data_IF_146703375363
#
_entry.id   IF_146703375363
#
_cell.length_a   1.000
_cell.length_b   1.000
_cell.length_c   1.000
_cell.angle_alpha   90.00
_cell.angle_beta   90.00
_cell.angle_gamma   90.00
#
_symmetry.space_group_name_H-M   'P 1'
#
loop_
_entity.id
_entity.type
_entity.pdbx_description
1 polymer ?
#
# COMPACT_ATOMS: atom_id res chain seq x y z
N UNK A 1 -10.22 -16.34 -14.72
CA UNK A 1 -9.30 -16.71 -14.90
C UNK A 1 -8.05 -15.63 -13.30
N UNK A 2 -8.02 -16.17 -12.14
CA UNK A 2 -7.31 -15.53 -11.62
C UNK A 2 -6.11 -15.05 -11.89
N UNK A 3 -5.44 -13.85 -11.98
CA UNK A 3 -4.33 -13.59 -12.34
C UNK A 3 -3.83 -13.68 -11.22
N UNK A 4 -2.69 -14.73 -10.48
CA UNK A 4 -1.69 -14.72 -9.70
C UNK A 4 -0.65 -13.35 -9.97
N UNK A 5 -0.64 -12.68 -8.95
CA UNK A 5 0.17 -11.76 -8.86
C UNK A 5 1.67 -12.48 -7.91
N UNK A 6 2.13 -12.94 -8.90
CA UNK A 6 3.79 -13.30 -9.15
C UNK A 6 4.54 -12.21 -8.78
N UNK A 7 5.68 -12.26 -7.58
CA UNK A 7 5.97 -11.47 -7.45
C UNK A 7 6.83 -11.26 -8.69
N UNK A 8 6.76 -9.88 -9.13
CA UNK A 8 7.47 -9.33 -10.71
C UNK A 8 9.05 -9.86 -10.63
N UNK A 9 9.35 -10.24 -11.49
CA UNK A 9 10.93 -11.00 -11.81
C UNK A 9 11.98 -9.59 -11.59
N UNK A 10 12.92 -9.40 -10.78
CA UNK A 10 13.82 -8.49 -10.92
C UNK A 10 13.28 -7.68 -9.59
N UNK A 11 12.49 -8.08 -8.87
CA UNK A 11 12.82 -7.03 -7.15
C UNK A 11 13.83 -7.32 -6.48
N UNK A 12 14.51 -6.07 -5.65
CA UNK A 12 15.89 -6.45 -4.69
C UNK A 12 15.55 -7.81 -4.00
N UNK A 13 16.64 -7.94 -3.59
CA UNK A 13 17.07 -9.21 -2.22
C UNK A 13 16.70 -8.54 -1.02
N UNK A 14 16.04 -8.95 -0.31
CA UNK A 14 15.86 -9.13 1.49
C UNK A 14 16.49 -8.04 1.80
N UNK A 15 17.89 -7.86 1.88
CA UNK A 15 19.02 -7.49 2.16
C UNK A 15 19.46 -6.18 1.83
N UNK A 16 18.69 -5.20 0.27
CA UNK A 16 18.87 -4.29 -0.02
C UNK A 16 17.18 -3.11 0.63
N UNK A 17 16.61 -4.19 0.73
CA UNK A 17 15.00 -3.70 1.37
C UNK A 17 15.31 -2.56 2.67
N UNK A 18 14.09 -1.27 2.59
CA UNK A 18 14.52 -0.15 3.26
C UNK A 18 14.07 -1.01 4.83
N UNK A 19 14.61 -0.22 5.75
CA UNK A 19 14.40 -0.55 7.31
C UNK A 19 12.71 -0.21 7.53
N UNK A 20 12.09 -1.37 7.97
CA UNK A 20 10.92 -0.87 8.18
C UNK A 20 10.02 -1.89 9.84
N UNK A 21 9.37 -0.97 10.70
CA UNK A 21 9.18 -1.37 12.10
C UNK A 21 8.17 -1.06 12.29
N UNK A 22 6.79 -1.53 13.01
CA UNK A 22 5.94 -1.21 14.28
C UNK A 22 5.94 0.08 14.32
N UNK A 23 5.04 1.11 14.23
CA UNK A 23 5.08 2.66 15.59
C UNK A 23 4.89 2.29 17.11
N UNK A 24 5.16 3.38 17.71
CA UNK A 24 4.47 3.39 19.02
C UNK A 24 3.43 4.18 18.71
N UNK A 25 2.28 3.84 18.45
CA UNK A 25 1.16 4.54 18.38
C UNK A 25 0.48 5.68 19.60
N UNK A 26 1.37 6.48 20.44
CA UNK A 26 1.60 7.36 21.31
C UNK A 26 1.00 9.13 20.70
N UNK A 27 -0.40 9.37 20.88
CA UNK A 27 -1.06 10.65 20.20
C UNK A 27 0.16 11.88 19.87
N UNK A 28 1.33 12.04 21.13
CA UNK A 28 1.69 13.46 20.92
C UNK A 28 3.30 12.90 20.36
N UNK A 29 3.49 12.05 19.41
CA UNK A 29 4.21 11.85 18.60
C UNK A 29 5.01 13.01 17.40
N UNK A 30 5.96 12.90 17.51
CA UNK A 30 6.25 13.67 16.01
C UNK A 30 6.42 12.91 14.99
N UNK A 31 5.75 13.43 14.08
CA UNK A 31 5.28 12.08 12.47
C UNK A 31 6.88 12.06 12.07
N UNK A 32 7.93 12.98 12.48
CA UNK A 32 9.25 13.22 11.43
C UNK A 32 10.21 12.11 12.12
N UNK A 33 9.81 12.45 13.53
CA UNK A 33 10.45 11.32 14.42
C UNK A 33 10.34 9.61 13.90
N UNK A 34 11.40 8.91 14.75
CA UNK A 34 11.69 7.53 14.60
C UNK A 34 10.21 7.20 14.40
N UNK A 35 9.61 6.86 16.29
CA UNK A 35 8.55 6.66 16.39
C UNK A 35 8.46 4.72 16.67
N UNK A 36 9.74 4.50 16.56
CA UNK A 36 10.06 2.85 16.91
C UNK A 36 9.28 2.62 17.83
N UNK A 37 8.71 1.64 18.89
CA UNK A 37 8.82 0.88 19.75
C UNK A 37 10.05 0.68 20.86
N UNK A 38 9.63 0.71 21.97
CA UNK A 38 11.10 0.35 22.84
C UNK A 38 10.50 -1.19 23.47
N UNK A 39 11.46 -2.37 23.36
CA UNK A 39 12.15 -2.78 22.07
C UNK A 39 11.72 -3.03 20.86
N UNK A 40 12.36 -2.25 19.55
CA UNK A 40 12.10 -2.01 18.58
C UNK A 40 11.51 -3.74 17.78
N UNK A 41 10.16 -3.32 17.06
CA UNK A 41 9.75 -4.83 16.33
C UNK A 41 10.27 -4.37 14.94
N UNK A 42 10.96 -4.69 14.29
CA UNK A 42 11.47 -4.69 13.02
C UNK A 42 10.17 -5.36 12.18
N UNK A 43 10.04 -5.28 10.99
CA UNK A 43 9.44 -5.75 10.43
C UNK A 43 9.84 -6.44 8.33
N UNK A 44 9.64 -7.96 8.77
CA UNK A 44 10.40 -8.79 7.72
C UNK A 44 10.10 -8.25 6.29
N UNK A 45 10.84 -8.32 5.42
CA UNK A 45 10.69 -8.00 3.58
C UNK A 45 8.98 -8.81 3.20
N UNK A 46 9.09 -10.44 3.78
CA UNK A 46 8.32 -11.25 3.69
C UNK A 46 6.39 -10.26 3.89
N UNK A 47 6.38 -10.12 5.29
CA UNK A 47 5.42 -9.12 5.48
C UNK A 47 4.79 -7.73 4.65
N UNK A 48 6.03 -7.13 4.38
CA UNK A 48 6.08 -6.09 3.32
C UNK A 48 5.12 -6.52 1.84
N UNK A 49 6.12 -7.59 1.82
CA UNK A 49 5.78 -8.24 0.15
C UNK A 49 3.98 -9.03 0.16
N UNK A 50 3.61 -9.92 1.53
CA UNK A 50 2.83 -9.88 1.79
C UNK A 50 1.50 -8.83 1.70
N UNK A 51 1.45 -7.50 1.94
CA UNK A 51 0.91 -6.56 2.17
C UNK A 51 0.66 -5.91 0.51
N UNK A 52 1.58 -6.29 -0.53
CA UNK A 52 1.44 -6.29 -1.80
C UNK A 52 2.64 -4.85 -2.18
N UNK A 53 3.54 -4.54 -0.90
CA UNK A 53 4.47 -3.99 -1.79
C UNK A 53 5.84 -4.15 -2.24
N UNK A 54 5.96 -3.92 -3.37
CA UNK A 54 7.13 -4.45 -4.26
C UNK A 54 8.54 -3.21 -4.23
N UNK A 55 9.64 -4.12 -4.30
CA UNK A 55 10.56 -2.82 -4.04
C UNK A 55 11.78 -2.77 -4.97
N UNK A 56 12.77 -1.85 -5.13
CA UNK A 56 14.17 -2.11 -6.42
C UNK A 56 14.79 -1.06 -5.89
N UNK A 57 16.24 -1.13 -5.81
CA UNK A 57 17.35 -0.50 -5.61
C UNK A 57 17.92 -0.45 -6.87
N UNK A 58 18.17 1.18 -7.19
CA UNK A 58 18.63 1.63 -8.60
C UNK A 58 19.73 2.74 -8.26
N UNK A 59 20.65 2.78 -8.72
CA UNK A 59 21.64 3.71 -8.63
C UNK A 59 21.35 5.21 -8.94
N UNK A 60 20.48 6.03 -8.19
CA UNK A 60 20.04 7.45 -7.95
C UNK A 60 21.21 8.25 -8.44
N UNK A 61 22.52 8.13 -8.21
CA UNK A 61 23.56 8.94 -8.82
C UNK A 61 23.56 9.43 -10.44
N UNK A 62 23.01 8.75 -11.03
CA UNK A 62 22.87 8.44 -12.32
C UNK A 62 21.83 9.04 -12.75
N UNK A 63 21.19 10.09 -12.07
CA UNK A 63 20.18 10.93 -12.12
C UNK A 63 19.86 11.93 -11.23
N UNK A 64 21.13 12.41 -10.42
CA UNK A 64 21.22 13.51 -10.08
C UNK A 64 21.53 15.12 -11.44
N UNK A 65 22.06 14.94 -12.10
CA UNK A 65 22.52 16.16 -12.42
C UNK A 65 22.10 16.36 -13.57
N UNK A 66 20.59 15.38 -14.21
CA UNK A 66 20.08 15.31 -15.76
C UNK A 66 18.65 15.75 -15.41
N UNK A 67 17.87 15.61 -13.99
CA UNK A 67 16.38 15.87 -13.72
C UNK A 67 16.32 17.45 -12.94
N UNK A 68 15.40 18.24 -13.78
CA UNK A 68 14.78 19.37 -13.48
C UNK A 68 14.25 19.34 -12.78
N UNK A 69 14.19 20.10 -11.07
CA UNK A 69 13.46 20.39 -10.12
C UNK A 69 12.12 19.83 -10.82
N UNK A 70 11.30 19.96 -11.62
CA UNK A 70 10.25 19.46 -12.02
C UNK A 70 10.02 19.25 -13.31
N UNK A 71 9.77 18.26 -13.72
CA UNK A 71 9.50 17.52 -15.19
C UNK A 71 8.53 17.64 -15.51
N UNK A 72 7.82 18.04 -16.42
CA UNK A 72 6.44 18.01 -16.67
C UNK A 72 5.83 18.04 -17.89
N UNK A 73 5.88 16.89 -18.72
CA UNK A 73 5.88 15.66 -18.73
C UNK A 73 6.89 15.42 -19.28
N UNK A 74 7.94 14.48 -18.82
CA UNK A 74 8.62 13.93 -19.11
C UNK A 74 8.56 12.36 -20.13
N UNK A 75 8.98 12.38 -21.12
CA UNK A 75 9.00 12.12 -22.40
C UNK A 75 9.44 10.34 -22.18
N UNK A 76 8.98 9.30 -21.99
CA UNK A 76 9.48 7.57 -21.84
C UNK A 76 11.12 7.96 -22.31
N UNK A 77 11.48 8.22 -24.00
CA UNK A 77 12.25 7.78 -23.91
C UNK A 77 13.47 8.64 -23.57
N UNK A 78 13.37 9.63 -23.13
CA UNK A 78 14.22 10.67 -22.19
C UNK A 78 15.19 10.05 -21.07
N UNK A 79 14.94 8.88 -21.08
CA UNK A 79 15.17 7.83 -20.10
C UNK A 79 16.75 7.47 -19.99
N UNK A 80 17.50 8.56 -19.75
CA UNK A 80 19.20 8.02 -19.86
C UNK A 80 19.22 6.43 -18.94
N UNK A 81 18.97 6.28 -18.01
CA UNK A 81 19.21 4.99 -17.47
C UNK A 81 18.74 4.40 -17.65
N UNK A 82 19.35 2.58 -18.55
CA UNK A 82 18.68 1.83 -19.06
C UNK A 82 17.92 0.54 -18.06
N UNK A 83 18.46 0.77 -16.75
CA UNK A 83 17.77 0.01 -15.79
C UNK A 83 16.35 0.51 -15.43
N UNK A 84 16.25 2.02 -15.03
CA UNK A 84 14.98 2.39 -14.80
C UNK A 84 14.01 2.50 -16.42
N UNK A 85 14.71 2.51 -17.33
CA UNK A 85 13.71 2.11 -18.77
C UNK A 85 13.28 0.89 -19.01
N UNK A 86 14.15 -0.04 -18.42
CA UNK A 86 13.90 -1.58 -18.42
C UNK A 86 12.56 -1.73 -17.50
N UNK A 87 13.07 -1.53 -16.16
CA UNK A 87 11.57 -1.53 -15.17
C UNK A 87 10.18 -1.21 -15.88
N UNK A 88 10.22 0.19 -16.20
CA UNK A 88 9.28 0.76 -16.89
C UNK A 88 8.66 0.45 -18.06
N UNK A 89 9.09 -0.54 -19.24
CA UNK A 89 8.69 -1.42 -19.98
C UNK A 89 8.30 -2.32 -19.17
N UNK A 90 8.76 -3.13 -18.37
CA UNK A 90 8.15 -4.90 -17.70
C UNK A 90 7.26 -4.16 -17.60
N UNK A 91 6.68 -2.79 -16.51
CA UNK A 91 6.00 -2.45 -15.75
C UNK A 91 4.95 -1.64 -16.29
N UNK A 92 4.97 -1.19 -17.30
CA UNK A 92 4.02 -0.41 -17.97
C UNK A 92 3.83 1.40 -17.43
N UNK A 93 4.87 1.48 -17.08
CA UNK A 93 4.80 3.03 -16.44
C UNK A 93 5.39 3.97 -17.66
N UNK A 94 4.04 4.60 -18.00
CA UNK A 94 4.17 5.21 -19.52
C UNK A 94 4.43 6.72 -18.63
N UNK A 95 4.18 7.39 -17.28
CA UNK A 95 4.26 8.00 -17.17
C UNK A 95 4.74 8.37 -16.09
N UNK A 96 5.94 9.84 -16.21
CA UNK A 96 6.65 10.18 -14.83
C UNK A 96 6.72 11.80 -14.49
N UNK A 97 6.99 12.09 -13.65
CA UNK A 97 7.14 13.34 -12.94
C UNK A 97 8.39 13.46 -11.81
N UNK A 98 8.43 14.36 -11.40
CA UNK A 98 9.59 14.78 -10.28
C UNK A 98 8.87 15.89 -9.10
N UNK A 99 8.95 15.62 -8.04
CA UNK A 99 8.59 16.77 -6.99
C UNK A 99 9.76 16.29 -6.16
N UNK A 100 10.01 17.53 -5.59
CA UNK A 100 10.58 17.89 -4.14
C UNK A 100 9.84 18.26 -3.06
N UNK A 101 9.88 17.76 -2.17
CA UNK A 101 9.25 18.64 -0.70
C UNK A 101 10.35 18.91 0.22
N UNK A 102 10.10 20.34 -0.05
CA UNK A 102 10.85 21.11 0.71
C UNK A 102 10.17 22.38 1.14
N UNK A 103 10.72 23.25 2.27
CA UNK A 103 9.73 24.44 1.97
C UNK A 103 9.36 25.66 1.19
N UNK A 104 10.84 25.31 0.43
CA UNK A 104 11.25 26.02 -0.27
C UNK A 104 10.74 26.31 -1.98
N UNK A 105 10.50 24.89 -1.97
CA UNK A 105 10.51 24.04 -3.50
C UNK A 105 8.66 23.71 -4.00
N UNK A 106 8.16 23.48 -2.96
CA UNK A 106 6.73 22.81 -2.78
C UNK A 106 6.07 23.99 -2.50
N UNK A 107 5.14 24.19 -3.68
CA UNK A 107 4.06 25.17 -3.75
C UNK A 107 2.83 24.93 -2.35
N UNK A 108 2.71 25.59 -1.59
CA UNK A 108 1.47 25.01 -0.74
C UNK A 108 1.92 24.40 0.44
N UNK A 109 3.59 24.24 0.78
CA UNK A 109 4.26 23.32 1.51
C UNK A 109 3.18 22.83 2.53
N UNK A 110 2.92 23.72 3.80
CA UNK A 110 1.97 23.33 4.88
C UNK A 110 0.62 23.00 4.72
N UNK A 111 0.06 23.36 3.61
CA UNK A 111 -1.24 22.17 2.90
C UNK A 111 -0.84 20.86 2.58
N UNK A 112 0.15 20.49 1.44
CA UNK A 112 0.87 19.34 0.65
C UNK A 112 1.10 18.66 1.89
N UNK A 113 2.31 18.97 2.76
CA UNK A 113 2.51 17.77 3.81
C UNK A 113 1.74 17.63 4.53
N UNK A 114 0.14 17.98 5.23
CA UNK A 114 -0.75 17.92 5.80
C UNK A 114 -1.22 16.75 4.91
N UNK A 115 -1.89 16.73 3.73
CA UNK A 115 -2.51 15.95 2.74
C UNK A 115 -1.65 14.59 3.00
N UNK A 116 -0.58 14.56 2.63
CA UNK A 116 0.26 13.61 2.57
C UNK A 116 0.02 12.99 3.87
N UNK A 117 0.37 13.44 4.65
CA UNK A 117 0.01 12.60 5.78
C UNK A 117 -1.36 12.57 6.67
N UNK A 118 -2.47 12.83 5.85
CA UNK A 118 -3.63 11.85 6.44
C UNK A 118 -3.55 10.74 5.77
N UNK A 119 -3.98 9.85 6.47
CA UNK A 119 -4.33 8.53 5.77
C UNK A 119 -5.41 8.49 4.99
N UNK A 120 -4.82 7.65 4.01
CA UNK A 120 -5.67 7.82 2.92
C UNK A 120 -5.35 6.28 1.74
N UNK A 121 -6.27 6.32 0.73
CA UNK A 121 -5.66 5.12 -0.56
C UNK A 121 -5.84 6.03 -1.74
N UNK A 122 -5.37 5.25 -2.83
CA UNK A 122 -5.52 5.74 -4.21
C UNK A 122 -6.50 4.85 -4.99
N UNK A 123 -6.74 5.27 -6.16
CA UNK A 123 -7.40 4.27 -7.43
C UNK A 123 -6.21 3.51 -8.29
N UNK A 124 -5.42 3.48 -7.83
CA UNK A 124 -3.92 3.38 -8.55
C UNK A 124 -2.76 2.79 -7.54
N UNK A 125 -1.58 2.35 -7.89
CA UNK A 125 -0.53 2.01 -7.58
C UNK A 125 0.11 3.49 -7.28
N UNK A 126 0.72 3.55 -5.92
CA UNK A 126 1.72 4.90 -5.77
C UNK A 126 3.13 4.59 -5.83
N UNK A 127 3.79 4.67 -6.96
CA UNK A 127 5.08 4.35 -7.38
C UNK A 127 5.80 5.76 -7.06
N UNK A 128 7.08 5.40 -6.51
CA UNK A 128 8.16 6.93 -5.70
C UNK A 128 9.49 6.11 -6.14
N UNK A 129 10.12 6.46 -6.60
CA UNK A 129 11.71 6.42 -6.61
C UNK A 129 12.08 7.77 -6.57
N UNK A 130 13.07 7.45 -5.30
CA UNK A 130 14.05 8.31 -4.44
C UNK A 130 14.95 8.87 -4.73
N UNK A 131 14.93 9.85 -5.40
CA UNK A 131 16.39 10.52 -5.95
C UNK A 131 17.51 11.44 -5.22
N UNK A 132 16.90 11.48 -4.11
CA UNK A 132 17.57 12.29 -2.90
C UNK A 132 16.51 12.31 -1.58
N UNK A 133 17.54 13.16 -0.84
CA UNK A 133 16.51 12.91 0.20
C UNK A 133 16.09 11.46 1.10
N UNK A 134 15.45 11.92 2.22
CA UNK A 134 14.53 10.70 2.91
C UNK A 134 13.50 11.07 2.95
N UNK A 135 12.56 9.82 3.46
CA UNK A 135 11.14 10.13 4.63
C UNK A 135 10.66 8.57 4.69
N UNK A 136 9.55 8.96 5.41
CA UNK A 136 8.63 7.74 5.88
C UNK A 136 7.24 7.11 4.96
N UNK A 137 7.03 6.34 4.62
CA UNK A 137 5.68 5.74 4.33
C UNK A 137 5.14 4.76 5.54
N UNK A 138 4.15 5.28 5.84
CA UNK A 138 3.54 4.76 6.96
C UNK A 138 2.62 3.83 6.05
N UNK A 139 2.26 2.92 6.57
CA UNK A 139 1.25 1.52 5.96
C UNK A 139 0.02 1.38 7.15
N UNK A 140 -0.75 0.54 6.94
CA UNK A 140 -1.45 -0.31 7.54
C UNK A 140 -1.30 -2.07 7.40
N UNK A 141 -0.77 -2.72 8.88
CA UNK A 141 -0.50 -4.47 8.28
C UNK A 141 -1.86 -5.08 8.25
N UNK A 142 -2.36 -6.11 8.52
CA UNK A 142 -3.44 -7.23 8.61
C UNK A 142 -4.21 -7.13 9.80
N UNK A 143 -4.22 -6.09 10.85
CA UNK A 143 -4.12 -5.91 11.79
C UNK A 143 -4.36 -4.44 12.57
N UNK A 144 -4.45 -3.66 10.87
CA UNK A 144 -4.95 -2.13 10.95
C UNK A 144 -3.61 -1.62 11.94
N UNK A 145 -2.88 -2.30 12.15
CA UNK A 145 -1.58 -1.41 13.05
C UNK A 145 -0.57 -0.65 12.02
N UNK A 146 0.21 0.11 12.33
CA UNK A 146 0.71 0.71 11.65
C UNK A 146 2.38 0.37 11.39
N UNK A 147 2.74 0.35 10.66
CA UNK A 147 3.99 0.07 9.82
C UNK A 147 4.87 1.08 9.17
N UNK A 148 5.87 1.64 9.66
CA UNK A 148 6.80 2.76 9.15
C UNK A 148 7.73 1.87 8.22
N UNK A 149 8.05 2.69 7.44
CA UNK A 149 9.34 2.17 5.71
C UNK A 149 9.98 3.35 6.09
N UNK A 150 11.29 3.63 6.11
CA UNK A 150 12.05 4.44 5.82
C UNK A 150 12.94 4.21 4.55
N UNK A 151 12.45 4.83 3.57
CA UNK A 151 12.72 5.77 2.18
C UNK A 151 13.92 6.43 2.02
N UNK A 152 15.14 6.10 1.30
CA UNK A 152 16.13 7.10 1.31
C UNK A 152 16.46 6.87 -0.01
N UNK A 153 17.20 7.99 -0.51
CA UNK A 153 18.02 8.08 -1.80
C UNK A 153 18.34 6.35 -2.63
N UNK A 154 17.96 6.12 -4.14
CA UNK A 154 18.15 4.78 -4.40
C UNK A 154 17.09 3.88 -4.13
N UNK A 155 15.86 3.84 -3.49
CA UNK A 155 15.06 3.15 -3.41
C UNK A 155 13.98 3.53 -3.94
N UNK A 156 13.11 2.68 -4.81
CA UNK A 156 11.75 2.45 -5.30
C UNK A 156 10.85 1.39 -5.07
N UNK A 157 9.82 1.77 -5.11
CA UNK A 157 9.14 1.59 -3.76
C UNK A 157 7.41 1.66 -4.70
N UNK A 158 6.56 0.50 -4.61
CA UNK A 158 5.44 0.40 -5.03
C UNK A 158 4.39 -0.07 -3.96
N UNK A 159 3.33 0.95 -3.66
CA UNK A 159 2.34 0.60 -3.00
C UNK A 159 0.86 0.72 -3.74
N UNK A 160 0.34 -0.52 -3.34
CA UNK A 160 -0.64 -1.17 -4.33
C UNK A 160 -2.03 -0.31 -3.89
N UNK A 161 -2.81 -0.14 -5.46
CA UNK A 161 -4.17 0.26 -5.26
C UNK A 161 -4.81 -0.45 -3.96
N UNK A 162 -5.47 0.80 -3.35
CA UNK A 162 -6.06 0.11 -2.33
C UNK A 162 -5.74 0.59 -0.71
N UNK A 163 -3.97 0.38 -0.93
CA UNK A 163 -3.70 0.46 0.92
C UNK A 163 -4.16 1.55 1.17
N UNK A 164 -4.37 2.00 2.77
CA UNK A 164 -4.01 2.54 3.64
C UNK A 164 -2.68 2.95 3.77
N UNK A 165 -2.48 3.88 3.75
CA UNK A 165 -0.65 4.55 3.73
C UNK A 165 -0.97 6.27 3.90
N UNK A 166 0.19 6.70 4.32
CA UNK A 166 0.21 8.32 4.33
C UNK A 166 2.19 8.53 4.45
N UNK A 167 2.40 9.67 4.58
CA UNK A 167 3.37 10.12 4.26
C UNK A 167 4.35 11.23 4.53
N UNK A 168 5.50 11.06 5.19
CA UNK A 168 6.07 12.09 5.85
C UNK A 168 7.56 12.15 5.70
N UNK A 169 7.93 13.72 5.70
CA UNK A 169 9.42 13.36 5.31
C UNK A 169 10.08 13.18 7.03
N UNK A 170 11.16 12.83 7.00
CA UNK A 170 12.41 12.22 8.28
C UNK A 170 12.71 14.09 8.70
N UNK A 171 13.04 14.07 10.02
CA UNK A 171 14.06 15.04 10.21
C UNK A 171 15.11 15.99 9.37
N UNK A 172 15.48 15.71 8.49
CA UNK A 172 15.90 15.92 7.61
C UNK A 172 14.95 16.82 6.54
N UNK A 173 14.34 16.98 6.44
CA UNK A 173 13.24 17.83 5.88
C UNK A 173 13.04 17.89 4.78
N UNK A 174 13.71 17.27 3.95
CA UNK A 174 13.93 16.82 2.48
C UNK A 174 13.67 15.84 1.88
N UNK A 175 12.75 15.67 0.67
CA UNK A 175 12.74 14.48 -0.66
C UNK A 175 12.60 14.83 -1.47
N UNK A 176 13.52 14.62 -2.50
CA UNK A 176 13.33 14.28 -4.02
C UNK A 176 13.10 13.10 -4.72
N UNK A 177 11.51 13.55 -5.46
CA UNK A 177 11.55 11.46 -5.82
C UNK A 177 10.96 12.13 -7.23
N UNK A 178 10.87 11.31 -7.98
CA UNK A 178 10.22 10.72 -9.37
C UNK A 178 8.87 9.78 -8.59
N UNK A 179 7.79 10.29 -9.68
CA UNK A 179 6.75 9.95 -9.02
C UNK A 179 6.36 8.90 -10.49
N UNK A 180 6.20 7.70 -10.61
CA UNK A 180 5.52 6.94 -12.03
C UNK A 180 4.14 6.85 -11.86
N UNK A 181 3.58 6.51 -13.25
CA UNK A 181 2.20 6.05 -13.07
C UNK A 181 2.23 5.17 -14.64
N UNK A 182 1.14 4.22 -14.30
CA UNK A 182 0.50 3.32 -15.21
C UNK A 182 -0.38 4.53 -15.91
N UNK A 183 -0.41 4.80 -17.27
CA UNK A 183 -1.60 5.68 -18.17
C UNK A 183 -1.25 7.13 -17.71
N UNK A 184 -2.22 7.92 -17.63
CA UNK A 184 -2.79 9.39 -17.13
C UNK A 184 -2.70 9.51 -15.21
N UNK A 185 -1.99 10.19 -14.86
CA UNK A 185 -1.86 10.58 -13.32
C UNK A 185 -3.10 10.60 -12.98
N UNK A 186 -3.49 10.03 -12.09
CA UNK A 186 -4.90 10.59 -10.85
C UNK A 186 -4.23 11.03 -9.72
N UNK A 187 -3.83 11.82 -8.75
CA UNK A 187 -3.07 11.95 -7.60
C UNK A 187 -4.56 12.17 -6.77
N UNK A 188 -5.75 11.82 -6.49
CA UNK A 188 -6.84 12.22 -5.71
C UNK A 188 -6.78 11.06 -4.44
N UNK A 189 -6.13 11.26 -3.22
CA UNK A 189 -6.19 11.07 -2.50
C UNK A 189 -7.40 10.88 -1.72
N UNK A 190 -8.42 9.25 -1.55
CA UNK A 190 -9.59 9.08 -0.65
C UNK A 190 -9.09 8.69 0.83
N UNK A 191 -9.10 10.06 1.54
CA UNK A 191 -8.62 10.06 2.95
C UNK A 191 -9.65 9.12 3.77
N UNK A 192 -9.80 7.86 4.54
CA UNK A 192 -9.96 7.01 5.26
C UNK A 192 -11.07 7.93 6.09
N UNK A 193 -12.50 7.44 6.15
CA UNK A 193 -12.56 5.91 5.53
C UNK A 193 -13.12 5.75 4.16
N UNK A 194 -12.62 4.54 3.83
CA UNK A 194 -12.69 3.79 1.99
C UNK A 194 -13.04 2.78 2.01
N UNK A 195 -13.80 1.87 3.45
CA UNK A 195 -13.93 0.35 2.98
C UNK A 195 -14.94 -0.13 1.91
N UNK A 196 -15.84 1.01 1.80
CA UNK A 196 -16.72 0.61 0.33
C UNK A 196 -16.04 0.98 -1.08
N UNK A 197 -15.20 1.41 -0.65
CA UNK A 197 -14.43 1.95 -2.29
C UNK A 197 -13.85 0.87 -3.47
N UNK A 198 -13.86 0.71 -4.32
CA UNK A 198 -13.67 -0.60 -5.11
C UNK A 198 -12.56 -0.87 -5.20
N UNK A 199 -10.98 0.10 -5.27
CA UNK A 199 -9.94 -0.01 -4.85
C UNK A 199 -9.70 -0.63 -3.59
N UNK A 200 -10.36 -0.15 -2.70
CA UNK A 200 -10.15 -0.71 -1.02
C UNK A 200 -10.47 -2.22 -1.35
N UNK A 201 -11.96 -3.25 -1.72
CA UNK A 201 -12.38 -3.95 -2.08
C UNK A 201 -11.24 -4.78 -2.85
N UNK A 202 -10.92 -4.09 -3.83
CA UNK A 202 -10.16 -5.12 -4.45
C UNK A 202 -8.66 -5.39 -3.77
N UNK A 203 -8.30 -4.59 -2.88
CA UNK A 203 -6.89 -4.66 -2.38
C UNK A 203 -7.26 -5.78 -1.08
N UNK A 204 -8.13 -5.64 -0.72
CA UNK A 204 -8.88 -6.82 0.56
C UNK A 204 -8.72 -7.84 -0.09
N UNK A 205 -9.74 -8.51 -1.19
CA UNK A 205 -9.66 -9.29 -1.87
C UNK A 205 -8.31 -9.97 -2.32
N UNK A 206 -7.11 -9.36 -3.09
CA UNK A 206 -5.83 -9.15 -2.95
C UNK A 206 -5.09 -9.83 -2.28
N UNK A 207 -5.06 -9.29 -0.76
CA UNK A 207 -4.13 -9.06 -0.04
C UNK A 207 -4.31 -9.60 1.09
N UNK A 208 -5.57 -9.63 1.84
CA UNK A 208 -6.23 -9.64 3.16
C UNK A 208 -7.00 -10.61 2.73
N UNK A 209 -7.62 -11.33 2.26
CA UNK A 209 -8.56 -12.36 2.26
C UNK A 209 -7.89 -13.80 2.29
N UNK A 210 -6.97 -13.92 1.44
CA UNK A 210 -6.24 -14.98 1.66
C UNK A 210 -5.39 -15.29 3.07
N UNK A 211 -5.08 -14.12 3.88
CA UNK A 211 -4.39 -14.33 4.97
C UNK A 211 -5.28 -14.71 6.11
N UNK A 212 -6.50 -14.26 6.17
CA UNK A 212 -7.61 -14.84 6.89
C UNK A 212 -8.00 -16.05 7.10
N UNK A 213 -7.54 -16.77 5.78
CA UNK A 213 -7.61 -18.37 5.88
C UNK A 213 -6.69 -19.24 6.56
N UNK A 214 -5.37 -18.39 6.91
CA UNK A 214 -4.57 -18.41 6.64
C UNK A 214 -4.18 -18.81 8.70
N UNK A 215 -4.57 -17.03 9.16
CA UNK A 215 -4.90 -17.13 10.48
C UNK A 215 -5.96 -18.02 11.25
N UNK A 216 -6.97 -18.39 10.50
CA UNK A 216 -7.85 -19.50 11.06
C UNK A 216 -7.16 -21.31 10.83
N UNK A 217 -6.53 -21.51 9.92
CA UNK A 217 -6.32 -22.90 9.61
C UNK A 217 -4.84 -23.07 11.22
N UNK A 218 -4.22 -21.71 11.70
CA UNK A 218 -3.15 -21.49 12.69
C UNK A 218 -4.25 -21.69 14.20
N UNK A 219 -5.25 -20.88 13.94
CA UNK A 219 -5.92 -20.85 15.22
C UNK A 219 -6.73 -21.97 15.80
N UNK A 220 -7.07 -23.60 14.88
CA UNK A 220 -7.91 -24.43 15.50
C UNK A 220 -8.90 -24.27 15.83
N UNK A 221 -9.44 -23.24 15.17
CA UNK A 221 -10.84 -23.29 15.40
C UNK A 221 -12.24 -23.62 14.69
N UNK A 222 -12.56 -25.00 14.48
CA UNK A 222 -13.45 -25.27 13.81
C UNK A 222 -15.06 -24.54 13.34
N UNK A 223 -14.81 -24.23 12.05
CA UNK A 223 -16.17 -23.49 11.67
C UNK A 223 -17.43 -23.82 12.33
N UNK A 224 -18.27 -23.13 13.38
CA UNK A 224 -19.34 -23.55 13.65
C UNK A 224 -20.37 -23.46 12.55
N UNK A 225 -20.50 -25.06 12.95
CA UNK A 225 -22.03 -25.92 12.11
C UNK A 225 -23.35 -24.95 12.55
N UNK A 226 -23.16 -24.30 11.17
CA UNK A 226 -25.01 -23.91 11.30
C UNK A 226 -25.96 -25.24 10.76
N UNK A 227 -26.44 -25.29 12.21
CA UNK A 227 -27.93 -26.27 12.68
C UNK A 227 -28.83 -25.86 11.95
N UNK A 228 -29.37 -26.46 10.60
CA UNK A 228 -30.45 -26.01 10.30
C UNK A 228 -31.88 -26.44 11.26
N UNK A 229 -32.94 -25.64 11.13
CA UNK A 229 -34.00 -26.41 12.12
C UNK A 229 -34.97 -26.83 11.33
N UNK A 230 -34.71 -28.07 11.19
CA UNK A 230 -36.00 -28.67 10.90
C UNK A 230 -37.38 -28.54 11.88
N UNK A 231 -38.43 -27.72 10.61
CA UNK A 231 -39.94 -27.66 11.24
C UNK A 231 -40.36 -29.15 11.64
N UNK A 232 -40.39 -29.26 13.04
CA UNK A 232 -41.83 -30.92 12.79
C UNK A 232 -43.14 -29.93 12.52
N UNK A 233 -43.37 -30.25 11.49
CA UNK A 233 -45.30 -30.46 11.70
C UNK A 233 -46.06 -31.84 11.96
N UNK A 234 -46.04 -31.67 13.28
CA UNK A 234 -47.01 -33.26 13.49
C UNK A 234 -48.39 -33.19 12.80
N UNK A 235 -48.82 -34.12 12.59
CA UNK A 235 -50.40 -34.71 12.39
C UNK A 235 -51.16 -34.34 13.76
N UNK A 236 -52.57 -34.42 13.47
CA UNK A 236 -53.66 -35.00 14.39
C UNK A 236 -54.77 -35.18 12.97
N UNK A 237 -54.92 -36.34 13.52
CA UNK A 237 -56.69 -37.01 12.99
C UNK A 237 -57.20 -37.79 14.07
N UNK A 238 -58.39 -37.78 14.28
CA UNK A 238 -59.41 -38.74 13.95
C UNK A 238 -61.11 -38.12 13.65
N UNK A 239 -61.32 -38.35 13.02
CA UNK A 239 -62.70 -38.90 12.66
C UNK A 239 -64.00 -38.17 12.91
N UNK A 240 -65.19 -38.26 12.02
CA UNK A 240 -66.25 -38.37 11.96
C UNK A 240 -67.52 -37.76 10.63
N UNK A 241 -67.85 -38.80 9.99
CA UNK A 241 -69.09 -37.95 9.54
C UNK A 241 -70.47 -38.70 10.02
N UNK A 242 -71.52 -38.37 9.85
CA UNK A 242 -72.46 -38.12 8.55
C UNK A 242 -73.59 -37.03 8.00
N UNK A 243 -73.52 -37.05 6.84
CA UNK A 243 -74.92 -36.85 6.05
C UNK A 243 -75.46 -35.94 6.03
N UNK A 244 -76.54 -35.50 4.64
CA UNK A 244 -77.38 -34.92 4.28
C UNK A 244 -77.66 -33.62 4.25
N UNK A 245 -77.96 -32.33 3.49
CA UNK A 245 -78.65 -32.76 2.22
C UNK A 245 -77.87 -31.91 1.27
#
# INVERSE_FOLDING_TARGET
MATKSVPPPNEAIDSDWPEAWYMNESEDTDQKALNRKEPNEAVSVSVLRALGISYWKLNADKYMDSYPLKAVPWDPSDAADPELAALRDDRGYSYADVITIHRDHLPNYDKMIKCFFEEHIHDAEEIRFIINGSGFFDLRDLNDKWIRIHVKKGDLMTLPEGIYHRFTCDEKDYIHAMRLFIGQPVWTPFNRPQEDHESRLKYIKAFLSKNESMKQNMTGEEPAVKKSKKEDTATEDPTLSPAAE
#
